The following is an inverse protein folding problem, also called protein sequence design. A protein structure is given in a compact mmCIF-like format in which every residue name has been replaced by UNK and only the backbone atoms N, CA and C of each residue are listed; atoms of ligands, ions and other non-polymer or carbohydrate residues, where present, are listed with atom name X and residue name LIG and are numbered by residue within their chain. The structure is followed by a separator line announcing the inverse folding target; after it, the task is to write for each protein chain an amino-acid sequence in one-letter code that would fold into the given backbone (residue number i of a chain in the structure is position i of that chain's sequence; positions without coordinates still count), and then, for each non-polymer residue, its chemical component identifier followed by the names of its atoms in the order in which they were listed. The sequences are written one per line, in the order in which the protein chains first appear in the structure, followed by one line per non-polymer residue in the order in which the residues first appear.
data_IF_209364843971
#
_entry.id   IF_209364843971
#
_cell.length_a   1.000
_cell.length_b   1.000
_cell.length_c   1.000
_cell.angle_alpha   90.00
_cell.angle_beta   90.00
_cell.angle_gamma   90.00
#
_symmetry.space_group_name_H-M   'P 1'
#
loop_
_entity.id
_entity.type
_entity.pdbx_description
1 polymer ?
#
# COMPACT_ATOMS: atom_id res chain seq x y z
N UNK A 1 22.97 19.23 19.63
CA UNK A 1 21.99 18.27 19.63
C UNK A 1 22.02 16.79 19.59
N UNK A 2 22.53 15.96 20.77
CA UNK A 2 23.02 14.63 20.35
C UNK A 2 22.28 13.60 21.11
N UNK A 3 22.17 12.88 19.84
CA UNK A 3 21.99 11.69 19.91
C UNK A 3 21.57 10.32 19.08
N UNK A 4 22.08 9.80 17.38
CA UNK A 4 22.12 8.91 17.40
C UNK A 4 22.69 7.43 17.50
N UNK A 5 21.86 6.67 17.37
CA UNK A 5 22.23 5.00 17.04
C UNK A 5 20.61 4.17 16.36
N UNK A 6 21.27 2.86 16.68
CA UNK A 6 21.95 2.43 16.19
C UNK A 6 22.51 1.60 14.57
N UNK A 7 21.68 1.90 13.87
CA UNK A 7 22.02 1.77 12.19
C UNK A 7 21.85 2.98 11.55
N UNK A 8 23.01 3.49 10.85
CA UNK A 8 22.78 4.59 10.89
C UNK A 8 21.85 5.40 9.50
N UNK A 9 21.11 4.36 8.45
CA UNK A 9 20.34 4.61 7.65
C UNK A 9 19.82 2.96 7.72
N UNK A 10 18.52 2.93 6.81
CA UNK A 10 18.19 1.93 6.29
C UNK A 10 19.05 1.29 5.24
N UNK A 11 18.91 -0.15 5.82
CA UNK A 11 19.88 -1.01 4.87
C UNK A 11 19.24 -1.20 3.89
N UNK A 12 20.40 -1.03 2.63
CA UNK A 12 19.54 -1.01 1.15
C UNK A 12 18.52 -2.09 0.63
N UNK A 13 18.44 -3.08 0.86
CA UNK A 13 17.36 -4.57 1.26
C UNK A 13 15.97 -3.98 2.11
N UNK A 14 16.31 -3.24 3.16
CA UNK A 14 15.30 -2.69 3.78
C UNK A 14 14.51 -1.25 2.67
N UNK A 15 15.30 -0.65 2.70
CA UNK A 15 14.59 0.55 1.35
C UNK A 15 14.12 -0.08 0.33
N UNK A 16 14.86 -1.00 -0.10
CA UNK A 16 13.86 -2.46 -1.42
C UNK A 16 12.74 -2.56 -1.79
N UNK A 17 12.67 -3.21 0.00
CA UNK A 17 11.41 -3.98 0.55
C UNK A 17 10.24 -2.96 1.13
N UNK A 18 10.64 -1.73 1.60
CA UNK A 18 9.99 -0.72 1.92
C UNK A 18 9.28 0.19 0.58
N UNK A 19 10.18 0.41 -0.83
CA UNK A 19 9.33 0.58 -1.97
C UNK A 19 8.45 -0.10 -2.85
N UNK A 20 9.27 -1.55 -2.40
CA UNK A 20 8.38 -2.82 -3.44
C UNK A 20 6.74 -3.48 -2.30
N UNK A 21 6.52 -2.36 -1.25
CA UNK A 21 5.78 -2.97 -0.32
C UNK A 21 5.67 -4.17 0.37
N UNK A 22 7.08 -5.21 0.61
CA UNK A 22 7.31 -6.55 1.08
C UNK A 22 7.89 -6.53 2.59
N UNK A 23 7.47 -5.63 3.28
CA UNK A 23 7.79 -5.29 4.79
C UNK A 23 6.38 -5.43 5.72
N UNK A 24 6.81 -6.21 6.54
CA UNK A 24 5.95 -7.10 7.76
C UNK A 24 5.90 -5.29 8.44
N UNK A 25 4.05 -5.20 8.79
CA UNK A 25 3.39 -3.85 9.09
C UNK A 25 4.11 -3.55 10.35
N UNK A 26 4.94 -3.57 11.31
CA UNK A 26 5.33 -3.32 12.34
C UNK A 26 6.95 -2.87 11.67
N UNK A 27 7.72 -3.78 10.44
CA UNK A 27 8.82 -3.17 9.75
C UNK A 27 8.54 -1.58 9.27
N UNK A 28 7.17 -1.89 8.47
CA UNK A 28 6.85 -0.19 7.72
C UNK A 28 6.82 1.12 8.57
N UNK A 29 6.31 0.67 9.87
CA UNK A 29 5.71 2.01 10.55
C UNK A 29 7.26 2.44 11.34
N UNK A 30 8.51 1.47 11.66
CA UNK A 30 9.64 2.14 11.82
C UNK A 30 9.91 2.76 10.84
N UNK A 31 9.87 2.23 9.47
CA UNK A 31 11.02 2.93 8.25
C UNK A 31 9.99 4.15 7.88
N UNK A 32 8.69 4.22 8.05
CA UNK A 32 7.90 5.54 8.07
C UNK A 32 9.02 6.54 8.72
N UNK A 33 8.85 6.16 10.34
CA UNK A 33 8.74 7.13 10.96
C UNK A 33 10.78 7.52 10.84
N UNK A 34 11.47 6.59 10.58
CA UNK A 34 13.29 6.96 9.93
C UNK A 34 13.09 7.23 8.71
N UNK A 35 12.00 7.59 7.93
CA UNK A 35 11.70 7.92 6.31
C UNK A 35 11.37 9.91 6.97
N UNK A 36 10.96 10.08 8.06
CA UNK A 36 10.44 11.86 8.36
C UNK A 36 11.89 12.35 8.61
N UNK A 37 12.52 11.55 9.54
CA UNK A 37 13.65 12.16 10.22
C UNK A 37 14.92 12.27 9.60
N UNK A 38 15.52 11.08 8.42
CA UNK A 38 16.61 10.89 7.53
C UNK A 38 15.93 11.28 6.09
N UNK A 39 16.70 12.71 5.40
CA UNK A 39 16.83 13.11 4.48
C UNK A 39 17.16 11.96 3.56
N UNK A 40 18.29 11.53 3.43
CA UNK A 40 19.38 10.85 2.97
C UNK A 40 18.54 9.34 2.21
N UNK A 41 17.80 8.80 3.38
CA UNK A 41 16.72 7.55 3.00
C UNK A 41 15.95 7.92 2.32
N UNK A 42 15.14 9.22 2.36
CA UNK A 42 13.96 9.69 1.75
C UNK A 42 14.50 10.13 0.31
N UNK A 43 15.60 10.38 -0.07
CA UNK A 43 16.28 10.31 -1.44
C UNK A 43 16.36 9.04 -1.92
N UNK A 44 16.78 8.19 -1.37
CA UNK A 44 17.20 7.02 -1.76
C UNK A 44 15.55 5.86 -2.27
N UNK A 45 14.67 6.08 -1.42
CA UNK A 45 13.25 5.44 -1.67
C UNK A 45 12.77 6.22 -2.91
N UNK A 46 12.89 7.75 -3.08
CA UNK A 46 12.38 8.34 -4.42
C UNK A 46 13.41 7.94 -5.73
N UNK A 47 14.82 7.83 -5.47
CA UNK A 47 15.54 7.04 -6.68
C UNK A 47 15.20 6.42 -6.92
N UNK A 48 14.78 5.03 -5.94
CA UNK A 48 14.62 3.87 -6.45
C UNK A 48 12.98 3.70 -6.97
N UNK A 49 11.79 4.52 -6.73
CA UNK A 49 10.51 4.75 -6.83
C UNK A 49 10.55 5.35 -8.34
N UNK A 50 11.62 6.18 -8.64
CA UNK A 50 11.70 6.47 -10.24
C UNK A 50 12.25 5.58 -10.92
N UNK A 51 13.19 4.83 -10.55
CA UNK A 51 13.61 3.71 -11.74
C UNK A 51 12.68 2.55 -11.91
N UNK A 52 11.50 2.47 -10.60
CA UNK A 52 10.25 1.28 -11.28
C UNK A 52 9.39 2.37 -12.18
N UNK A 53 9.21 2.84 -12.07
CA UNK A 53 8.03 4.09 -12.72
C UNK A 53 8.98 4.07 -14.64
N UNK A 54 10.26 4.46 -14.47
CA UNK A 54 10.71 3.96 -15.83
C UNK A 54 10.62 2.72 -16.24
N UNK A 55 11.08 1.67 -15.70
CA UNK A 55 10.55 0.23 -16.09
C UNK A 55 9.26 0.34 -16.24
N UNK A 56 8.24 0.77 -15.80
CA UNK A 56 6.26 0.33 -16.37
C UNK A 56 6.50 1.10 -17.32
N UNK A 57 7.03 2.19 -17.39
CA UNK A 57 6.37 3.19 -18.68
C UNK A 57 7.17 2.13 -19.70
N UNK A 58 8.27 1.55 -20.02
CA UNK A 58 9.25 1.31 -20.93
C UNK A 58 8.48 -0.21 -21.31
N UNK A 59 8.05 -1.12 -20.19
CA UNK A 59 7.46 -2.14 -20.07
C UNK A 59 6.12 -2.21 -20.98
N UNK A 60 5.39 -0.81 -21.07
CA UNK A 60 3.73 -0.72 -21.07
C UNK A 60 3.30 -1.20 -22.67
N UNK A 61 4.69 -0.49 -23.25
CA UNK A 61 4.63 -0.37 -25.00
C UNK A 61 4.02 -2.15 -25.66
N UNK A 62 4.90 -3.21 -25.23
CA UNK A 62 5.11 -4.26 -26.00
C UNK A 62 4.56 -5.59 -25.47
N UNK A 63 4.27 -5.27 -23.82
CA UNK A 63 4.07 -6.30 -23.41
C UNK A 63 2.49 -6.50 -22.89
N UNK A 64 1.67 -7.17 -22.98
CA UNK A 64 0.11 -7.15 -23.51
C UNK A 64 -0.02 -8.54 -22.58
N UNK A 65 -0.93 -8.75 -21.93
CA UNK A 65 -1.70 -10.15 -21.37
C UNK A 65 -2.62 -10.49 -22.62
N UNK A 66 -1.94 -12.21 -22.79
CA UNK A 66 -2.81 -12.77 -23.83
C UNK A 66 -4.46 -12.21 -24.40
N UNK A 67 -5.14 -12.00 -25.02
CA UNK A 67 -6.67 -11.76 -24.82
C UNK A 67 -7.88 -12.63 -23.98
N UNK A 68 -7.30 -14.14 -24.17
CA UNK A 68 -8.08 -15.07 -23.62
C UNK A 68 -7.59 -15.06 -22.36
N UNK A 69 -6.76 -14.68 -21.45
CA UNK A 69 -6.51 -14.03 -20.16
C UNK A 69 -7.36 -13.25 -19.51
N UNK A 70 -7.33 -12.22 -20.67
CA UNK A 70 -8.18 -10.99 -19.94
C UNK A 70 -9.81 -11.49 -20.22
N UNK A 71 -10.02 -11.95 -21.09
CA UNK A 71 -11.32 -12.52 -21.03
C UNK A 71 -11.83 -13.20 -19.94
N UNK A 72 -11.03 -14.58 -19.18
CA UNK A 72 -11.13 -15.36 -18.09
C UNK A 72 -10.79 -14.32 -17.32
N UNK A 73 -10.62 -13.24 -16.98
CA UNK A 73 -10.16 -12.52 -16.07
C UNK A 73 -11.42 -11.61 -15.95
N UNK A 74 -12.19 -11.21 -16.91
CA UNK A 74 -13.16 -10.39 -17.32
C UNK A 74 -14.63 -11.25 -16.10
N UNK A 75 -14.60 -12.60 -16.73
CA UNK A 75 -15.79 -13.24 -16.28
C UNK A 75 -15.34 -13.52 -14.67
N UNK A 76 -14.48 -12.60 -13.97
CA UNK A 76 -14.15 -13.35 -12.68
C UNK A 76 -15.00 -12.67 -11.35
N UNK A 77 -16.30 -11.62 -12.43
CA UNK A 77 -16.91 -10.71 -11.27
C UNK A 77 -17.54 -10.87 -9.60
N UNK A 78 -17.02 -10.53 -9.05
CA UNK A 78 -18.06 -10.51 -7.72
C UNK A 78 -17.69 -11.74 -6.80
N UNK A 79 -18.15 -13.34 -6.89
CA UNK A 79 -18.24 -13.92 -5.64
C UNK A 79 -16.61 -14.27 -4.74
N UNK A 80 -16.80 -13.93 -4.11
CA UNK A 80 -16.02 -14.31 -2.44
C UNK A 80 -13.88 -14.24 -2.91
N UNK A 81 -14.18 -12.67 -2.69
CA UNK A 81 -12.83 -12.74 -1.78
C UNK A 81 -13.87 -12.19 -0.09
N UNK A 82 -13.84 -13.41 0.79
CA UNK A 82 -13.64 -12.87 1.93
C UNK A 82 -12.45 -13.14 2.47
N UNK A 83 -11.44 -11.92 2.02
CA UNK A 83 -10.67 -11.87 3.06
C UNK A 83 -10.45 -11.45 4.41
N UNK A 84 -11.33 -12.05 5.49
CA UNK A 84 -11.50 -11.19 6.73
C UNK A 84 -9.76 -11.62 7.36
N UNK A 85 -9.28 -10.71 7.73
CA UNK A 85 -8.48 -10.32 8.78
C UNK A 85 -9.87 -9.34 9.67
N UNK A 86 -10.63 -9.99 10.77
CA UNK A 86 -11.45 -9.47 11.62
C UNK A 86 -11.57 -7.87 12.09
N UNK A 87 -12.35 -7.41 11.03
CA UNK A 87 -12.76 -5.96 11.31
C UNK A 87 -14.14 -5.95 11.88
N UNK A 88 -14.06 -5.39 12.98
CA UNK A 88 -15.61 -5.07 13.79
C UNK A 88 -16.73 -4.46 12.72
N UNK A 89 -17.27 -5.31 12.18
CA UNK A 89 -18.61 -4.87 10.66
C UNK A 89 -19.39 -4.78 12.12
N UNK A 90 -19.70 -3.37 12.06
CA UNK A 90 -20.43 -2.14 13.48
C UNK A 90 -20.75 -1.26 12.97
N UNK A 91 -19.73 -0.33 12.17
CA UNK A 91 -19.66 0.96 12.09
C UNK A 91 -20.58 1.35 10.78
N UNK A 92 -20.36 0.87 9.67
CA UNK A 92 -21.86 1.32 8.44
C UNK A 92 -23.05 1.09 9.21
N UNK A 93 -23.30 -0.28 9.35
CA UNK A 93 -24.68 -0.14 9.98
C UNK A 93 -25.17 0.65 11.07
N UNK A 94 -24.75 0.96 12.06
CA UNK A 94 -24.85 2.05 12.74
C UNK A 94 -24.78 3.15 12.36
N UNK A 95 -23.89 3.36 11.37
CA UNK A 95 -24.12 4.91 10.73
C UNK A 95 -25.34 4.73 10.07
N UNK A 96 -26.06 3.92 9.02
CA UNK A 96 -27.14 3.79 8.32
C UNK A 96 -28.30 3.89 8.93
N UNK A 97 -28.28 2.84 10.41
CA UNK A 97 -29.12 3.22 11.41
C UNK A 97 -29.36 4.85 12.14
N UNK A 98 -28.72 5.43 12.42
CA UNK A 98 -28.73 6.58 13.08
C UNK A 98 -28.96 7.58 11.67
N UNK A 99 -28.31 7.23 10.27
CA UNK A 99 -29.02 8.55 9.37
C UNK A 99 -30.72 8.20 9.26
N UNK A 100 -31.09 6.60 8.87
CA UNK A 100 -32.52 6.29 9.16
C UNK A 100 -33.71 7.37 10.25
N UNK A 101 -32.72 7.12 11.29
CA UNK A 101 -33.66 7.59 12.80
C UNK A 101 -33.89 8.81 12.50
N UNK A 102 -33.35 9.81 12.01
CA UNK A 102 -33.00 11.33 12.02
C UNK A 102 -33.94 11.88 10.73
N UNK A 103 -34.25 11.04 9.59
CA UNK A 103 -34.86 11.17 8.71
C UNK A 103 -36.44 10.64 8.80
N UNK A 104 -36.97 10.24 9.67
CA UNK A 104 -38.33 9.61 10.00
C UNK A 104 -38.93 10.70 11.15
N UNK A 105 -38.30 12.10 11.59
CA UNK A 105 -38.78 12.95 12.24
C UNK A 105 -39.26 13.90 11.61
N UNK A 106 -40.09 14.08 10.12
CA UNK A 106 -40.83 15.02 10.08
C UNK A 106 -42.57 14.67 9.99
#
# INVERSE_FOLDING_TARGET
MTRFNSTDHLNPEAIAAYVDGELSKAATVRAERHLRLCGECCEEVQAQRGTSQRLQVCNSSDMHAPASLVERLAMLCDEDVTDTPETPKGIRSRVESAIRSLTHRE
#
